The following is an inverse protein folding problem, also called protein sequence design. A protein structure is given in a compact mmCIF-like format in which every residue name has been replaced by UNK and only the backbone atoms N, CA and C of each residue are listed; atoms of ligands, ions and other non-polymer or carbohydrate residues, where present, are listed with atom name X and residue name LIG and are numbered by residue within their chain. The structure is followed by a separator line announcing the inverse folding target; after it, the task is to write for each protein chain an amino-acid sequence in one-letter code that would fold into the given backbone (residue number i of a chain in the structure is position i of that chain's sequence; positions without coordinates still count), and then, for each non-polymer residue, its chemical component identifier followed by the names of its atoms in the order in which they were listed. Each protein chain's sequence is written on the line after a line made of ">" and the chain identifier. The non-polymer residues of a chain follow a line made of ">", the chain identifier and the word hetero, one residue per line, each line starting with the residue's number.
data_IF_055998628390
#
_entry.id   IF_055998628390
#
_cell.length_a   1.000
_cell.length_b   1.000
_cell.length_c   1.000
_cell.angle_alpha   90.00
_cell.angle_beta   90.00
_cell.angle_gamma   90.00
#
_symmetry.space_group_name_H-M   'P 1'
#
loop_
_entity.id
_entity.type
_entity.pdbx_description
1 polymer ?
#
# COMPACT_ATOMS: atom_id res chain seq x y z
N UNK A 1 -16.08 6.08 9.62
CA UNK A 1 -15.92 5.04 8.59
C UNK A 1 -14.26 5.03 8.25
N UNK A 2 -13.78 4.38 8.10
CA UNK A 2 -11.71 4.28 7.97
C UNK A 2 -12.21 4.06 6.73
N UNK A 3 -11.16 4.82 5.73
CA UNK A 3 -10.64 5.01 4.36
C UNK A 3 -10.07 3.58 4.09
N UNK A 4 -10.15 2.73 3.15
CA UNK A 4 -9.26 1.78 3.06
C UNK A 4 -7.97 2.46 1.60
N UNK A 5 -7.10 2.23 2.27
CA UNK A 5 -6.16 2.43 1.32
C UNK A 5 -4.94 1.94 1.13
N UNK A 6 -4.63 1.05 -0.36
CA UNK A 6 -3.84 0.18 -0.42
C UNK A 6 -2.72 1.05 -1.25
N UNK A 7 -1.43 0.56 -0.71
CA UNK A 7 -0.26 1.27 -1.43
C UNK A 7 0.40 0.04 -2.05
N UNK A 8 0.68 0.02 -3.24
CA UNK A 8 1.57 -1.45 -4.08
C UNK A 8 3.04 -1.08 -3.92
N UNK A 9 3.89 -1.57 -3.51
CA UNK A 9 5.05 -1.02 -3.62
C UNK A 9 5.72 -0.29 -1.83
N UNK A 10 5.84 -0.72 -0.81
CA UNK A 10 5.99 -0.14 0.25
C UNK A 10 7.56 0.41 0.56
N UNK A 11 8.24 0.78 -0.41
CA UNK A 11 9.33 0.31 -0.19
C UNK A 11 9.66 2.25 0.20
N UNK A 12 10.88 3.04 0.07
CA UNK A 12 11.24 4.09 0.91
C UNK A 12 9.79 5.34 -0.20
N UNK A 13 9.50 5.09 -1.37
CA UNK A 13 8.56 5.92 -2.01
C UNK A 13 7.07 5.85 -1.47
N UNK A 14 7.12 4.57 -1.11
CA UNK A 14 5.62 4.08 -1.05
C UNK A 14 5.38 4.82 0.90
N UNK A 15 6.52 4.57 1.28
CA UNK A 15 6.11 4.74 2.94
C UNK A 15 6.35 5.93 3.09
N UNK A 16 6.93 6.76 2.09
CA UNK A 16 7.15 7.95 2.28
C UNK A 16 5.47 8.83 2.10
N UNK A 17 4.65 7.93 0.74
CA UNK A 17 3.43 8.59 0.66
C UNK A 17 2.46 8.14 1.86
N UNK A 18 2.10 6.45 2.59
CA UNK A 18 2.03 6.60 3.19
C UNK A 18 2.05 7.41 5.20
N UNK A 19 2.98 8.08 5.32
CA UNK A 19 3.01 8.91 5.90
C UNK A 19 2.00 10.25 5.89
N UNK A 20 2.78 10.67 4.93
CA UNK A 20 1.54 11.85 4.23
C UNK A 20 -0.10 11.54 4.42
N UNK A 21 -0.27 10.34 3.63
CA UNK A 21 -1.53 10.05 3.65
C UNK A 21 -2.20 9.75 5.13
N UNK A 22 -1.80 9.29 6.17
CA UNK A 22 -2.00 9.29 7.31
C UNK A 22 -2.38 10.69 8.06
N UNK A 23 -1.47 11.94 7.79
CA UNK A 23 -1.42 13.01 8.00
C UNK A 23 -2.85 13.69 7.74
N UNK A 24 -2.62 13.08 6.00
CA UNK A 24 -4.27 14.23 5.43
C UNK A 24 -5.82 13.12 6.20
N UNK A 25 -5.67 11.71 6.35
CA UNK A 25 -6.28 11.17 6.86
C UNK A 25 -6.23 10.55 7.75
N UNK A 26 -6.15 10.83 9.38
CA UNK A 26 -5.77 9.89 10.37
C UNK A 26 -6.36 8.42 10.20
N UNK A 27 -7.86 8.73 9.99
CA UNK A 27 -8.72 7.63 10.30
C UNK A 27 -8.50 6.44 9.31
N UNK A 28 -7.46 7.07 8.18
CA UNK A 28 -7.65 5.76 7.04
C UNK A 28 -7.17 4.34 7.62
N UNK A 29 -7.36 2.94 7.14
CA UNK A 29 -6.54 1.99 7.33
C UNK A 29 -5.74 1.31 6.27
N UNK A 30 -4.37 1.76 5.95
CA UNK A 30 -3.57 1.80 4.91
C UNK A 30 -2.52 0.20 5.23
N UNK A 31 -3.31 -0.12 3.85
CA UNK A 31 -3.09 -1.75 3.72
C UNK A 31 -1.91 -1.75 2.67
N UNK A 32 -0.91 -2.59 2.84
CA UNK A 32 0.83 -2.45 1.95
C UNK A 32 0.47 -4.24 1.36
N UNK A 33 1.05 -3.54 -0.06
CA UNK A 33 0.98 -4.76 -0.52
C UNK A 33 2.87 -4.71 -1.44
N UNK A 34 3.48 -5.77 -1.02
CA UNK A 34 4.79 -5.77 -1.86
C UNK A 34 5.06 -7.52 -2.07
N UNK A 35 6.19 -7.57 -2.54
CA UNK A 35 6.52 -8.58 -3.17
C UNK A 35 7.74 -8.88 -2.12
N UNK A 36 8.20 -7.88 -1.12
CA UNK A 36 9.65 -7.55 -0.22
C UNK A 36 8.44 -8.16 0.58
N UNK A 37 8.87 -9.36 1.85
CA UNK A 37 7.96 -9.94 3.02
C UNK A 37 9.07 -8.75 3.78
N UNK A 38 10.36 -8.49 3.82
CA UNK A 38 11.40 -7.70 4.68
C UNK A 38 10.68 -6.06 4.99
N UNK A 39 10.51 -5.54 3.18
CA UNK A 39 9.91 -4.37 3.46
C UNK A 39 8.24 -4.31 4.28
N UNK A 40 7.57 -5.04 3.73
CA UNK A 40 6.34 -5.28 4.61
C UNK A 40 6.72 -5.39 6.18
N UNK A 41 7.31 -6.10 6.55
CA UNK A 41 7.75 -6.40 8.28
C UNK A 41 8.42 -4.72 8.64
N UNK A 42 9.28 -3.99 7.78
CA UNK A 42 9.62 -2.80 8.54
C UNK A 42 8.47 -2.14 8.96
N UNK A 43 7.74 -2.26 7.80
CA UNK A 43 6.75 -0.66 7.38
C UNK A 43 5.96 -0.53 8.73
N UNK A 44 5.00 -2.20 9.00
CA UNK A 44 4.15 -2.69 10.30
C UNK A 44 5.16 -2.25 11.25
N UNK A 45 6.05 -2.73 11.53
CA UNK A 45 7.26 -2.38 12.67
C UNK A 45 7.53 -0.96 13.51
N UNK A 46 7.18 -0.12 11.93
CA UNK A 46 7.43 1.25 11.72
C UNK A 46 6.10 2.41 11.57
N UNK A 47 5.43 1.19 11.86
CA UNK A 47 3.46 2.12 11.67
C UNK A 47 2.99 2.84 10.56
N UNK A 48 4.13 2.37 9.78
CA UNK A 48 4.24 3.09 8.14
C UNK A 48 2.83 2.23 7.79
N UNK A 49 2.25 1.36 7.88
CA UNK A 49 1.27 1.04 7.25
C UNK A 49 0.33 -0.27 8.28
N UNK A 50 -0.98 -0.27 8.47
CA UNK A 50 -1.82 -0.72 9.34
C UNK A 50 -2.11 -2.20 9.30
N UNK A 51 -1.66 -2.46 7.90
CA UNK A 51 -2.12 -3.91 7.73
C UNK A 51 -1.06 -4.53 6.12
N UNK A 52 -0.87 -5.58 6.14
CA UNK A 52 -0.29 -6.43 4.99
C UNK A 52 -1.75 -6.98 4.16
N UNK A 53 -1.36 -7.02 3.04
CA UNK A 53 -2.55 -7.35 2.03
C UNK A 53 -1.88 -8.02 0.68
N UNK A 54 -2.74 -8.41 -0.50
CA UNK A 54 -2.43 -9.00 -1.52
C UNK A 54 -3.49 -8.38 -2.61
N UNK A 55 -3.22 -8.72 -3.91
CA UNK A 55 -3.87 -7.83 -4.85
C UNK A 55 -4.94 -8.14 -4.78
N UNK A 56 -4.85 -9.84 -4.98
CA UNK A 56 -6.26 -10.54 -4.98
C UNK A 56 -7.47 -10.22 -3.69
N UNK A 57 -6.75 -9.05 -2.63
CA UNK A 57 -7.93 -9.25 -1.32
C UNK A 57 -8.32 -7.68 -1.87
N UNK A 58 -7.74 -6.97 -2.61
CA UNK A 58 -8.19 -5.80 -3.10
C UNK A 58 -10.13 -5.50 -2.99
N UNK A 59 -10.27 -4.86 -1.39
CA UNK A 59 -12.00 -4.64 -1.71
C UNK A 59 -12.45 -3.37 -1.34
N UNK A 60 -13.02 -2.78 -2.17
CA UNK A 60 -13.69 -1.24 -1.88
C UNK A 60 -12.43 -0.20 -1.54
N UNK A 61 -11.86 -0.19 -2.18
CA UNK A 61 -10.37 0.44 -2.01
C UNK A 61 -11.26 1.94 -2.11
N UNK A 62 -10.76 2.79 -0.83
CA UNK A 62 -11.06 4.29 -1.24
C UNK A 62 -9.63 4.91 -2.28
N UNK A 63 -8.79 4.53 -2.28
CA UNK A 63 -7.80 4.53 -3.11
C UNK A 63 -6.57 4.22 -3.32
N UNK A 64 -5.99 3.91 -4.14
CA UNK A 64 -4.57 2.62 -4.68
C UNK A 64 -3.89 3.55 -5.05
N UNK A 65 -2.41 3.23 -4.66
CA UNK A 65 -1.37 3.78 -4.67
C UNK A 65 -0.48 3.05 -5.52
N UNK A 66 0.33 2.75 -6.54
CA UNK A 66 1.07 2.35 -7.28
C UNK A 66 2.65 3.10 -7.19
N UNK A 67 3.82 2.23 -6.09
CA UNK A 67 5.10 3.09 -6.02
C UNK A 67 5.63 2.09 -6.55
N UNK A 68 6.01 1.35 -7.30
CA UNK A 68 6.40 0.15 -8.10
C UNK A 68 7.37 1.28 -9.17
N UNK A 69 8.27 0.17 -9.91
CA UNK A 69 8.82 0.57 -11.48
C UNK A 69 7.76 -0.03 -12.19
N UNK A 70 7.84 0.65 -13.29
CA UNK A 70 6.93 1.09 -14.55
C UNK A 70 6.95 -0.90 -14.83
N UNK A 71 8.02 -1.56 -14.68
CA UNK A 71 8.04 -2.73 -15.54
C UNK A 71 7.08 -3.53 -14.31
N UNK A 72 7.27 -3.59 -13.53
CA UNK A 72 5.95 -4.09 -12.58
C UNK A 72 4.83 -3.97 -12.19
N UNK A 73 4.08 -2.73 -13.18
CA UNK A 73 3.21 -1.86 -13.05
C UNK A 73 2.18 -2.72 -14.53
N UNK A 74 2.83 -2.85 -15.58
CA UNK A 74 2.87 -3.55 -16.27
C UNK A 74 2.16 -5.46 -16.09
N UNK A 75 3.18 -5.71 -15.46
CA UNK A 75 3.21 -7.00 -14.65
C UNK A 75 1.21 -7.52 -13.79
N UNK A 76 1.54 -6.12 -12.74
CA UNK A 76 0.26 -6.00 -12.10
C UNK A 76 -1.14 -5.89 -12.92
N UNK A 77 -1.35 -4.88 -13.43
CA UNK A 77 -2.73 -3.97 -14.21
C UNK A 77 -3.62 -4.81 -14.50
N UNK A 78 -3.40 -6.14 -15.11
CA UNK A 78 -4.48 -7.33 -15.41
C UNK A 78 -4.93 -7.58 -14.13
N UNK A 79 -4.33 -7.92 -13.28
CA UNK A 79 -4.89 -7.92 -11.46
C UNK A 79 -5.77 -6.60 -10.80
N UNK A 80 -5.10 -5.56 -11.05
CA UNK A 80 -6.10 -4.70 -10.25
C UNK A 80 -7.35 -4.05 -11.49
N UNK A 81 -7.11 -4.17 -12.58
CA UNK A 81 -8.28 -3.76 -13.17
C UNK A 81 -8.98 -4.76 -13.69
#
# INVERSE_FOLDING_TARGET
>A
MSRKIYIIGVGLIGGSFALEIKKIFPDSNIIGIDNSKENLDQAINLKIIDAIGSIDDITNPFMILLAIPVKSIINILPNVL
#
